data_IF_742216906327
#
_entry.id   IF_742216906327
#
_cell.length_a   1.000
_cell.length_b   1.000
_cell.length_c   1.000
_cell.angle_alpha   90.00
_cell.angle_beta   90.00
_cell.angle_gamma   90.00
#
_symmetry.space_group_name_H-M   'P 1'
#
loop_
_entity.id
_entity.type
_entity.pdbx_description
1 polymer ?
#
# COMPACT_ATOMS: atom_id res chain seq x y z
N UNK A 1 -23.05 8.68 10.08
CA UNK A 1 -21.27 8.97 9.92
C UNK A 1 -21.27 7.86 8.85
N UNK A 2 -20.07 8.25 7.77
CA UNK A 2 -19.39 7.40 6.92
C UNK A 2 -18.95 6.11 7.41
N UNK A 3 -19.52 4.82 7.58
CA UNK A 3 -18.92 3.57 7.92
C UNK A 3 -17.74 3.64 8.01
N UNK A 4 -16.42 3.42 8.71
CA UNK A 4 -15.50 3.39 8.43
C UNK A 4 -15.04 1.78 8.01
N UNK A 5 -14.30 1.84 6.67
CA UNK A 5 -13.88 0.49 5.93
C UNK A 5 -12.26 -0.04 6.58
N UNK A 6 -12.26 -1.10 7.30
CA UNK A 6 -11.05 -1.55 7.29
C UNK A 6 -10.60 -2.36 5.74
N UNK A 7 -9.31 -2.19 6.05
CA UNK A 7 -8.78 -3.10 4.62
C UNK A 7 -8.29 -3.96 5.56
N UNK A 8 -8.65 -4.99 4.79
CA UNK A 8 -8.08 -6.29 5.24
C UNK A 8 -7.47 -7.46 4.63
N UNK A 9 -6.14 -7.54 4.26
CA UNK A 9 -5.29 -8.02 3.15
C UNK A 9 -4.22 -9.26 4.26
N UNK A 10 -4.91 -10.62 3.75
CA UNK A 10 -4.33 -11.59 4.34
C UNK A 10 -3.74 -12.21 2.84
N UNK A 11 -2.54 -12.73 2.82
CA UNK A 11 -1.67 -13.47 1.27
C UNK A 11 -1.35 -14.13 1.21
N UNK A 12 -1.31 -15.36 0.64
CA UNK A 12 -0.22 -15.66 -0.20
C UNK A 12 0.58 -14.63 -1.14
N UNK A 13 1.58 -14.85 -2.36
CA UNK A 13 1.97 -14.21 -2.54
C UNK A 13 0.74 -13.75 -3.59
N UNK A 14 1.45 -11.75 -3.80
CA UNK A 14 0.71 -10.94 -4.45
C UNK A 14 1.47 -10.38 -5.64
N UNK A 15 1.01 -10.92 -6.76
CA UNK A 15 1.66 -10.32 -8.16
C UNK A 15 0.61 -9.45 -8.98
N UNK A 16 1.45 -8.51 -9.13
CA UNK A 16 0.66 -7.28 -9.73
C UNK A 16 0.62 -8.06 -11.28
N UNK A 17 -0.49 -7.57 -11.72
CA UNK A 17 -0.12 -8.21 -13.27
C UNK A 17 -0.27 -7.03 -14.51
N UNK A 18 0.42 -7.35 -15.53
CA UNK A 18 0.71 -6.41 -16.23
C UNK A 18 0.30 -5.43 -17.73
N UNK A 19 -1.40 -6.22 -17.66
CA UNK A 19 -2.32 -5.01 -17.92
C UNK A 19 -2.97 -4.28 -17.50
N UNK A 20 -2.75 -3.42 -18.10
CA UNK A 20 -3.38 -1.76 -17.71
C UNK A 20 -4.90 -1.86 -17.05
N UNK A 21 -5.78 -2.64 -17.80
CA UNK A 21 -7.08 -3.14 -17.58
C UNK A 21 -6.93 -3.45 -16.12
N UNK A 22 -6.24 -4.17 -15.37
CA UNK A 22 -6.24 -4.78 -13.91
C UNK A 22 -6.23 -3.21 -13.24
N UNK A 23 -5.90 -2.44 -13.46
CA UNK A 23 -5.08 -1.04 -12.84
C UNK A 23 -6.15 0.04 -12.89
N UNK A 24 -7.20 0.25 -12.03
CA UNK A 24 -8.39 1.20 -12.42
C UNK A 24 -7.72 2.70 -12.25
N UNK A 25 -8.53 3.57 -13.17
CA UNK A 25 -7.94 4.94 -13.35
C UNK A 25 -8.45 5.75 -11.80
N UNK A 26 -7.40 6.05 -11.08
CA UNK A 26 -8.09 7.26 -9.88
C UNK A 26 -8.03 8.58 -10.98
N UNK A 27 -8.79 9.44 -10.23
CA UNK A 27 -8.92 10.70 -11.34
C UNK A 27 -8.33 11.38 -10.71
N UNK A 28 -8.26 12.64 -11.57
CA UNK A 28 -7.22 13.68 -10.59
C UNK A 28 -8.03 14.86 -9.67
N UNK A 29 -7.89 15.40 -8.61
CA UNK A 29 -8.29 16.55 -7.78
C UNK A 29 -8.80 17.51 -8.91
N UNK A 30 -10.07 17.88 -8.90
CA UNK A 30 -10.61 18.71 -9.86
C UNK A 30 -9.75 20.48 -9.64
N UNK A 31 -9.23 20.40 -8.52
CA UNK A 31 -8.44 21.59 -8.61
C UNK A 31 -6.80 21.35 -9.43
N UNK A 32 -6.39 20.74 -9.49
CA UNK A 32 -5.20 20.16 -10.22
C UNK A 32 -5.07 20.18 -11.71
N UNK A 33 -6.56 19.27 -12.33
CA UNK A 33 -6.97 19.65 -13.26
C UNK A 33 -6.03 18.76 -14.66
N UNK A 34 -4.91 18.27 -14.04
CA UNK A 34 -4.08 17.54 -15.01
C UNK A 34 -3.08 16.45 -14.13
N UNK A 35 -2.77 15.12 -14.53
CA UNK A 35 -2.32 14.10 -13.86
C UNK A 35 -0.37 14.55 -13.68
N UNK A 36 0.35 14.10 -13.10
CA UNK A 36 2.01 14.08 -13.07
C UNK A 36 2.43 14.03 -14.35
N UNK A 37 2.18 13.26 -15.22
CA UNK A 37 2.65 12.10 -16.52
C UNK A 37 1.91 12.80 -17.92
N UNK A 38 0.33 12.58 -16.78
CA UNK A 38 -0.45 12.68 -18.66
C UNK A 38 -1.77 13.45 -18.42
N UNK A 39 -2.52 14.03 -19.15
CA UNK A 39 -3.67 14.84 -19.59
C UNK A 39 -4.82 14.16 -18.02
N UNK A 40 -4.87 13.61 -18.06
CA UNK A 40 -6.06 12.70 -17.09
C UNK A 40 -5.55 12.39 -15.84
N UNK A 41 -6.06 10.92 -15.24
CA UNK A 41 -6.13 10.25 -14.30
C UNK A 41 -4.26 10.06 -13.73
N UNK A 42 -4.72 9.05 -13.05
CA UNK A 42 -2.89 7.98 -12.02
C UNK A 42 -3.58 6.57 -12.93
N UNK A 43 -2.73 5.53 -13.11
CA UNK A 43 -3.21 4.17 -12.73
C UNK A 43 -3.32 4.06 -10.93
N UNK A 44 -4.35 2.62 -10.67
CA UNK A 44 -3.85 2.90 -8.70
C UNK A 44 -2.84 2.05 -8.81
N UNK A 45 -2.57 2.16 -7.33
CA UNK A 45 -1.02 1.27 -6.65
C UNK A 45 -2.03 -0.44 -6.43
N UNK A 46 -0.99 -0.90 -6.38
CA UNK A 46 -1.45 -2.87 -6.06
C UNK A 46 -1.70 -2.87 -4.70
N UNK A 47 -1.77 -1.88 -3.64
CA UNK A 47 -2.44 -1.53 -2.62
C UNK A 47 -2.60 -0.01 -2.66
N UNK A 48 -3.94 0.04 -2.86
CA UNK A 48 -4.31 1.39 -2.50
C UNK A 48 -5.72 1.43 -1.86
N UNK A 49 -6.02 2.90 -0.97
CA UNK A 49 -7.32 2.47 -0.09
C UNK A 49 -7.04 4.03 -0.09
N UNK A 50 -8.29 4.47 0.27
CA UNK A 50 -8.94 5.30 1.03
C UNK A 50 -10.01 5.62 1.73
N UNK A 51 -9.95 6.35 2.56
CA UNK A 51 -11.12 6.38 3.54
C UNK A 51 -10.97 5.33 4.92
N UNK A 52 -10.14 4.90 4.82
CA UNK A 52 -9.86 3.71 5.98
C UNK A 52 -9.23 4.14 7.32
N UNK A 53 -10.05 3.36 8.16
CA UNK A 53 -9.95 3.82 10.02
C UNK A 53 -8.68 2.39 10.43
N UNK A 54 -8.59 1.35 9.68
CA UNK A 54 -7.62 0.36 10.21
C UNK A 54 -7.26 -0.44 8.81
N UNK A 55 -6.01 -0.91 8.91
CA UNK A 55 -5.20 -1.47 7.80
C UNK A 55 -4.44 -2.10 7.83
N UNK A 56 -4.73 -3.64 7.70
CA UNK A 56 -3.92 -4.76 8.47
C UNK A 56 -3.84 -5.82 6.72
N UNK A 57 -1.96 -5.41 6.81
CA UNK A 57 -1.30 -6.23 5.47
C UNK A 57 -0.61 -7.25 6.47
N UNK A 58 -1.08 -8.20 6.33
CA UNK A 58 -0.65 -9.70 7.03
C UNK A 58 -0.26 -10.68 6.10
N UNK A 59 0.79 -11.54 6.06
CA UNK A 59 1.28 -12.48 5.18
C UNK A 59 2.89 -13.03 5.35
N UNK A 60 2.10 -14.97 5.48
CA UNK A 60 2.98 -15.62 6.21
C UNK A 60 4.41 -16.08 5.15
N UNK A 61 5.65 -15.31 5.40
CA UNK A 61 6.56 -15.69 4.02
C UNK A 61 5.89 -15.27 2.50
N UNK A 62 5.13 -14.37 2.68
CA UNK A 62 4.40 -13.76 1.39
C UNK A 62 5.16 -12.73 0.79
N UNK A 63 5.47 -12.50 -0.56
CA UNK A 63 6.11 -11.48 -1.62
C UNK A 63 4.80 -10.59 -1.99
N UNK A 64 4.85 -9.64 -2.07
CA UNK A 64 3.97 -8.35 -2.57
C UNK A 64 5.18 -7.89 -3.54
N UNK A 65 4.69 -7.82 -4.94
CA UNK A 65 5.64 -7.54 -6.42
C UNK A 65 4.63 -7.52 -7.21
N UNK A 66 4.70 -5.55 -7.61
CA UNK A 66 4.67 -5.09 -8.61
C UNK A 66 5.25 -4.97 -9.92
N UNK A 67 4.47 -5.40 -11.01
CA UNK A 67 5.46 -5.63 -11.94
C UNK A 67 5.79 -4.07 -12.60
N UNK A 68 6.48 -3.50 -11.74
CA UNK A 68 7.27 -1.30 -12.17
C UNK A 68 7.79 -1.35 -12.99
N UNK A 69 8.96 -2.98 -13.66
CA UNK A 69 9.94 -3.37 -14.41
C UNK A 69 8.80 -2.82 -15.81
N UNK A 70 8.36 -3.40 -15.96
CA UNK A 70 6.86 -3.80 -17.01
C UNK A 70 6.54 -2.35 -17.27
N UNK A 71 6.12 -1.36 -16.41
CA UNK A 71 5.95 -0.10 -16.70
C UNK A 71 6.42 0.55 -16.68
N UNK A 72 7.84 0.58 -16.19
CA UNK A 72 9.02 1.81 -16.86
C UNK A 72 9.44 1.33 -18.28
N UNK A 73 9.35 0.34 -18.91
CA UNK A 73 9.60 -0.12 -19.84
C UNK A 73 8.06 0.93 -20.93
N UNK A 74 7.26 0.42 -20.64
CA UNK A 74 5.79 1.06 -21.31
C UNK A 74 6.43 2.72 -21.20
N UNK A 75 6.97 3.21 -20.03
CA UNK A 75 6.51 4.47 -19.51
C UNK A 75 7.95 5.09 -21.00
N UNK A 76 9.32 4.70 -20.59
CA UNK A 76 10.65 5.45 -21.22
C UNK A 76 9.71 4.87 -23.18
N UNK A 77 8.71 4.30 -23.37
CA UNK A 77 8.90 4.20 -24.36
C UNK A 77 7.29 4.74 -24.79
N UNK A 78 7.11 5.85 -23.97
CA UNK A 78 6.12 6.56 -24.37
C UNK A 78 4.30 6.42 -24.17
N UNK A 79 4.25 4.93 -24.11
CA UNK A 79 3.09 3.89 -24.58
C UNK A 79 1.82 4.29 -23.50
N UNK A 80 2.32 5.00 -22.81
CA UNK A 80 1.37 5.25 -21.34
C UNK A 80 0.32 6.42 -21.80
N UNK A 81 -0.65 6.03 -21.99
CA UNK A 81 -1.93 7.64 -22.17
C UNK A 81 -2.25 7.70 -20.56
N UNK A 82 -2.05 7.32 -19.97
CA UNK A 82 -2.11 7.66 -18.19
C UNK A 82 -1.19 7.97 -17.03
N UNK A 83 -1.45 8.71 -15.97
CA UNK A 83 -0.06 8.76 -15.51
C UNK A 83 -0.10 7.45 -14.72
N UNK A 84 1.65 7.04 -14.69
CA UNK A 84 1.94 5.93 -13.87
C UNK A 84 1.43 6.12 -12.88
N UNK A 85 1.56 4.77 -11.80
CA UNK A 85 1.36 4.94 -10.19
C UNK A 85 3.01 5.46 -9.81
N UNK A 86 2.93 5.10 -8.68
CA UNK A 86 4.16 4.99 -7.71
C UNK A 86 5.19 4.10 -8.00
N UNK A 87 5.96 4.08 -8.69
CA UNK A 87 6.71 2.65 -9.07
C UNK A 87 7.72 2.86 -7.71
N UNK A 88 7.70 1.67 -6.98
CA UNK A 88 9.54 1.50 -6.14
C UNK A 88 10.58 1.03 -6.85
N UNK A 89 11.38 1.68 -7.05
CA UNK A 89 12.49 1.12 -8.12
C UNK A 89 13.74 1.37 -6.91
N UNK A 90 15.03 0.69 -7.48
CA UNK A 90 16.26 1.38 -6.21
C UNK A 90 16.07 1.58 -5.15
N UNK A 91 15.07 1.04 -4.12
CA UNK A 91 14.74 1.04 -2.65
C UNK A 91 16.40 0.83 -1.72
N UNK A 92 16.53 2.31 -2.10
CA UNK A 92 17.90 2.80 -1.27
C UNK A 92 17.57 3.16 0.77
N UNK A 93 15.96 2.78 0.98
CA UNK A 93 15.74 3.56 2.01
C UNK A 93 14.32 2.27 2.69
N UNK A 94 13.91 2.02 3.70
CA UNK A 94 13.23 0.76 4.05
C UNK A 94 11.46 1.56 4.27
N UNK A 95 11.89 2.53 5.17
CA UNK A 95 10.39 3.66 4.80
C UNK A 95 10.31 4.57 5.92
N UNK A 96 9.54 5.43 5.66
CA UNK A 96 9.15 6.64 6.02
C UNK A 96 7.66 6.42 6.94
N UNK A 97 7.85 6.87 7.86
CA UNK A 97 6.36 6.54 9.22
C UNK A 97 6.46 7.40 10.33
N UNK A 98 5.46 8.86 9.41
CA UNK A 98 4.81 10.00 9.79
C UNK A 98 3.77 10.23 10.31
N UNK A 99 3.79 10.74 11.98
CA UNK A 99 2.47 10.47 12.72
C UNK A 99 1.99 11.70 12.95
N UNK A 100 0.99 12.52 13.38
CA UNK A 100 0.81 13.64 14.23
C UNK A 100 1.27 13.70 15.38
N UNK A 101 2.16 15.30 15.04
CA UNK A 101 2.73 15.58 16.42
C UNK A 101 1.91 15.44 17.79
N UNK A 102 2.04 15.45 18.61
CA UNK A 102 1.34 15.23 19.72
C UNK A 102 0.21 13.76 19.78
N UNK A 103 -0.08 13.23 18.74
CA UNK A 103 -0.82 12.27 18.69
C UNK A 103 -0.24 10.89 17.86
N UNK A 104 1.06 10.27 18.50
CA UNK A 104 1.62 9.38 17.80
C UNK A 104 0.90 8.38 17.58
N UNK A 105 0.68 7.58 16.41
CA UNK A 105 0.01 6.54 15.89
C UNK A 105 0.64 5.13 16.14
N UNK A 106 -0.12 4.61 17.13
CA UNK A 106 0.27 3.36 17.78
C UNK A 106 -0.33 1.81 16.85
N UNK A 107 -1.17 1.75 15.59
CA UNK A 107 -1.48 1.03 14.88
C UNK A 107 -0.47 -0.18 14.16
N UNK A 108 0.59 0.66 14.32
CA UNK A 108 2.22 0.01 13.38
C UNK A 108 2.13 -1.57 13.78
N UNK A 109 1.95 -2.24 13.73
CA UNK A 109 2.42 -4.25 13.91
C UNK A 109 3.15 -4.31 12.45
N UNK A 110 4.47 -4.61 12.36
CA UNK A 110 5.19 -5.42 11.80
C UNK A 110 6.07 -6.00 12.02
N UNK A 111 5.42 -8.17 11.51
CA UNK A 111 6.22 -9.10 11.84
C UNK A 111 7.05 -9.70 10.80
N UNK A 112 8.48 -10.25 11.21
CA UNK A 112 8.75 -11.50 10.25
C UNK A 112 8.69 -10.92 8.46
N UNK A 113 9.16 -9.53 8.38
CA UNK A 113 8.95 -8.66 7.46
C UNK A 113 10.95 -8.49 6.55
N UNK A 114 10.90 -9.05 5.45
CA UNK A 114 12.70 -8.29 4.77
C UNK A 114 12.40 -7.24 3.81
N UNK A 115 12.79 -6.64 3.70
CA UNK A 115 12.67 -5.20 2.98
C UNK A 115 13.90 -5.20 1.95
N UNK A 116 14.28 -5.63 0.88
CA UNK A 116 15.47 -5.95 -0.21
C UNK A 116 15.11 -4.32 -0.58
N UNK A 117 17.38 -4.31 -0.36
CA UNK A 117 17.47 -3.13 -0.83
C UNK A 117 18.44 -3.21 -1.77
N UNK A 118 18.63 -1.86 -2.58
CA UNK A 118 20.12 -1.88 -3.95
C UNK A 118 20.70 -2.04 -3.08
N UNK A 119 22.10 -2.45 -3.80
CA UNK A 119 23.95 -2.74 -3.63
C UNK A 119 24.18 -1.64 -2.96
N UNK A 120 23.63 0.01 -2.75
CA UNK A 120 24.08 0.62 -2.28
C UNK A 120 23.16 1.33 -1.28
N UNK A 121 22.39 0.94 -0.37
CA UNK A 121 21.79 1.72 0.35
C UNK A 121 21.77 2.54 1.20
N UNK A 122 21.06 3.86 1.43
CA UNK A 122 21.23 4.96 2.77
C UNK A 122 21.65 4.02 4.10
N UNK A 123 22.32 5.03 4.66
CA UNK A 123 22.62 4.59 5.80
C UNK A 123 21.50 4.72 7.07
N UNK A 124 20.91 5.82 6.66
CA UNK A 124 19.66 6.20 7.50
C UNK A 124 18.66 5.13 6.47
N UNK A 125 17.69 4.20 6.74
CA UNK A 125 17.18 2.97 6.45
C UNK A 125 15.48 3.20 7.26
N UNK A 126 15.12 3.90 8.10
CA UNK A 126 13.75 4.27 8.81
C UNK A 126 13.78 5.92 9.53
N UNK A 127 12.75 6.22 8.87
CA UNK A 127 12.41 7.84 9.28
C UNK A 127 11.20 7.81 9.94
N UNK A 128 11.42 8.03 11.33
CA UNK A 128 10.29 7.84 12.26
C UNK A 128 9.61 8.65 13.12
N UNK A 129 8.65 9.57 12.91
CA UNK A 129 8.77 10.71 13.59
C UNK A 129 6.57 10.21 14.18
N UNK A 130 6.43 10.45 15.23
CA UNK A 130 5.17 10.39 16.15
C UNK A 130 4.76 8.89 15.88
N UNK A 131 5.50 7.83 16.15
CA UNK A 131 4.71 6.58 15.92
C UNK A 131 5.19 6.11 17.12
N UNK A 132 4.50 4.93 17.60
CA UNK A 132 5.20 4.21 18.89
C UNK A 132 4.57 2.81 19.05
N UNK A 133 4.90 1.66 18.32
CA UNK A 133 4.71 0.49 18.70
C UNK A 133 6.06 -0.54 19.01
N UNK A 134 5.98 -1.73 18.39
CA UNK A 134 6.59 -2.75 18.81
C UNK A 134 6.72 -3.15 16.76
N UNK A 135 7.81 -3.76 16.63
CA UNK A 135 8.05 -4.95 15.11
C UNK A 135 9.05 -6.55 15.95
N UNK A 136 9.13 -7.28 15.08
CA UNK A 136 9.29 -8.97 15.57
C UNK A 136 10.37 -9.16 14.35
N UNK A 137 11.29 -9.38 13.94
CA UNK A 137 12.27 -10.47 12.71
C UNK A 137 11.94 -9.46 11.68
N UNK A 138 12.31 -8.30 12.03
CA UNK A 138 12.63 -7.53 10.95
C UNK A 138 13.78 -7.10 10.17
N UNK A 139 13.99 -6.96 8.90
CA UNK A 139 16.05 -7.12 8.06
C UNK A 139 15.26 -5.77 7.18
N UNK A 140 15.91 -4.59 7.15
CA UNK A 140 17.32 -4.15 8.49
C UNK A 140 15.73 -3.93 9.43
N UNK A 141 17.05 -3.43 10.66
CA UNK A 141 16.58 -3.15 11.83
C UNK A 141 15.73 -2.13 11.59
N UNK A 142 14.24 -2.03 12.26
CA UNK A 142 13.66 -0.92 12.22
C UNK A 142 14.37 1.00 13.40
N UNK A 143 13.35 1.55 13.11
CA UNK A 143 13.71 3.12 14.14
C UNK A 143 13.19 2.51 15.37
N UNK A 144 13.91 3.61 16.39
CA UNK A 144 14.06 3.13 17.72
C UNK A 144 12.58 3.63 18.13
N UNK A 145 11.78 3.66 17.77
CA UNK A 145 10.19 3.93 17.64
C UNK A 145 9.42 3.13 17.45
N UNK A 146 10.39 2.35 16.99
CA UNK A 146 9.77 0.46 16.89
C UNK A 146 10.74 -0.33 17.60
N UNK A 147 10.70 -0.50 18.87
CA UNK A 147 11.79 -1.53 19.13
C UNK A 147 11.47 -3.33 18.99
N UNK A 148 12.32 -3.57 18.49
CA UNK A 148 12.52 -5.06 18.32
C UNK A 148 12.05 -5.59 19.38
N UNK A 149 11.15 -6.80 19.83
CA UNK A 149 10.69 -7.85 20.75
C UNK A 149 11.22 -8.88 20.69
N UNK A 150 12.39 -9.45 21.43
CA UNK A 150 12.84 -11.00 21.45
C UNK A 150 11.85 -12.10 21.31
N UNK A 151 10.34 -12.04 21.92
CA UNK A 151 9.55 -12.92 21.62
C UNK A 151 8.87 -12.67 20.38
N UNK A 152 8.69 -13.42 19.73
CA UNK A 152 7.67 -13.27 18.26
C UNK A 152 6.72 -12.90 18.37
N UNK A 153 6.07 -11.44 18.28
CA UNK A 153 4.92 -10.78 18.28
C UNK A 153 4.26 -11.19 17.29
N UNK A 154 3.50 -12.01 17.13
CA UNK A 154 2.41 -12.61 16.06
C UNK A 154 1.24 -10.94 16.23
N UNK A 155 1.51 -10.70 14.65
CA UNK A 155 0.76 -9.50 14.51
C UNK A 155 -0.79 -10.07 14.13
N UNK A 156 -1.20 -10.39 14.99
CA UNK A 156 -2.87 -11.22 14.49
C UNK A 156 -3.37 -10.68 13.67
N UNK A 157 -4.22 -11.29 12.59
CA UNK A 157 -5.11 -10.70 12.38
C UNK A 157 -6.57 -10.39 13.12
N UNK A 158 -6.56 -8.72 13.25
CA UNK A 158 -7.86 -9.02 13.70
C UNK A 158 -9.00 -9.48 13.92
N UNK A 159 -9.53 -10.13 14.96
CA UNK A 159 -10.55 -11.06 15.06
C UNK A 159 -11.95 -10.36 14.63
N UNK A 160 -11.88 -8.62 15.24
CA UNK A 160 -13.29 -8.36 15.20
C UNK A 160 -13.78 -7.68 13.47
N UNK A 161 -14.63 -8.70 13.84
CA UNK A 161 -15.45 -8.34 12.30
C UNK A 161 -16.06 -6.93 12.00
N UNK A 162 -15.79 -6.22 11.16
CA UNK A 162 -17.23 -5.04 10.83
C UNK A 162 -18.03 -5.58 10.07
N UNK A 163 -19.13 -4.44 10.49
CA UNK A 163 -20.26 -4.77 9.74
C UNK A 163 -20.47 -5.09 8.44
N UNK A 164 -19.47 -4.36 7.79
CA UNK A 164 -18.88 -4.35 5.88
C UNK A 164 -18.84 -5.71 5.77
N UNK A 165 -17.97 -6.67 6.37
CA UNK A 165 -17.39 -7.82 6.08
C UNK A 165 -18.83 -8.81 5.64
N UNK A 166 -19.90 -8.57 6.39
CA UNK A 166 -21.02 -9.57 6.16
C UNK A 166 -21.67 -8.99 5.13
N UNK A 167 -21.81 -8.24 4.49
CA UNK A 167 -22.53 -7.57 3.61
C UNK A 167 -22.39 -8.09 2.27
N UNK A 168 -23.35 -8.80 1.98
CA UNK A 168 -23.72 -9.15 0.64
C UNK A 168 -23.75 -8.57 -0.37
N UNK A 169 -22.52 -8.61 -1.49
CA UNK A 169 -22.71 -7.75 -2.85
C UNK A 169 -23.57 -7.95 -3.71
N UNK A 170 -24.53 -6.55 -3.80
CA UNK A 170 -25.49 -7.21 -4.68
C UNK A 170 -25.25 -6.68 -5.52
N UNK A 171 -25.06 -7.28 -6.97
CA UNK A 171 -24.95 -7.09 -8.54
C UNK A 171 -26.03 -6.37 -8.79
N UNK A 172 -25.88 -5.26 -9.01
CA UNK A 172 -27.11 -4.40 -10.27
C UNK A 172 -26.82 -4.32 -11.34
N UNK A 173 -27.61 -4.73 -12.26
CA UNK A 173 -27.47 -4.56 -13.64
C UNK A 173 -28.29 -3.37 -14.01
N UNK A 174 -27.82 -2.06 -14.57
CA UNK A 174 -28.92 -1.48 -15.48
C UNK A 174 -28.48 -1.39 -16.94
N UNK A 175 -29.64 -1.59 -17.14
CA UNK A 175 -29.58 -1.71 -18.73
C UNK A 175 -29.81 -0.25 -19.09
N UNK A 176 -29.75 0.57 -19.78
CA UNK A 176 -29.10 1.95 -20.14
C UNK A 176 -30.88 2.00 -21.44
N UNK A 177 -31.84 2.10 -21.47
CA UNK A 177 -32.68 2.11 -22.63
C UNK A 177 -31.82 3.10 -23.87
N UNK A 178 -31.88 2.10 -25.09
CA UNK A 178 -31.78 2.86 -25.89
C UNK A 178 -32.07 4.13 -26.50
N UNK A 179 -31.66 5.10 -26.75
CA UNK A 179 -32.39 5.93 -27.40
C UNK A 179 -31.41 6.59 -28.79
#
# INVERSE_FOLDING_TARGET
MPKAKTLRYSTGNANGGEDESEWPLVPVLPSYGRGRDAHAGRFSSLIFGTNLTDVVITGNNSTIDGPGASWWKKFKAGQLNETRSYMIENVTYSARLEGIPNDPFKGICISNATITLTVKPKKLQWNCTDIARVTSNMTPKACDLLPERKEVVDCPFPEDRLAIEDVKLVTCSASLPFF
#
